data_IF_675185317209
#
_entry.id   IF_675185317209
#
_cell.length_a   1.000
_cell.length_b   1.000
_cell.length_c   1.000
_cell.angle_alpha   90.00
_cell.angle_beta   90.00
_cell.angle_gamma   90.00
#
_symmetry.space_group_name_H-M   'P 1'
#
loop_
_entity.id
_entity.type
_entity.pdbx_description
1 polymer ?
#
# COMPACT_ATOMS: atom_id res chain seq x y z
N UNK A 1 -7.92 -7.28 9.05
CA UNK A 1 -8.05 -8.33 7.85
C UNK A 1 -8.89 -9.61 7.94
N UNK A 2 -9.24 -9.68 8.89
CA UNK A 2 -9.99 -10.96 9.30
C UNK A 2 -11.30 -10.89 8.65
N UNK A 3 -12.63 -9.15 8.89
CA UNK A 3 -13.58 -9.11 8.68
C UNK A 3 -13.29 -8.98 7.22
N UNK A 4 -12.62 -8.89 6.49
CA UNK A 4 -12.38 -8.36 4.60
C UNK A 4 -11.59 -9.17 4.05
N UNK A 5 -10.99 -10.67 4.86
CA UNK A 5 -10.29 -11.32 4.57
C UNK A 5 -9.28 -11.34 2.97
N UNK A 6 -8.56 -10.36 3.56
CA UNK A 6 -7.68 -9.11 2.62
C UNK A 6 -6.06 -10.34 3.21
N UNK A 7 -4.66 -10.39 2.35
CA UNK A 7 -3.78 -10.57 2.98
C UNK A 7 -2.76 -9.05 2.55
N UNK A 8 -3.37 -8.32 2.03
CA UNK A 8 -3.03 -6.80 1.98
C UNK A 8 -4.00 -5.64 1.99
N UNK A 9 -4.15 -4.75 2.65
CA UNK A 9 -4.63 -3.12 2.81
C UNK A 9 -3.83 -2.07 2.64
N UNK A 10 -4.42 -1.61 1.48
CA UNK A 10 -3.52 -0.36 1.64
C UNK A 10 -4.25 0.92 1.41
N UNK A 11 -3.73 2.23 2.50
CA UNK A 11 -4.83 2.93 2.97
C UNK A 11 -3.54 4.38 2.75
N UNK A 12 -4.34 5.37 1.62
CA UNK A 12 -4.22 6.46 1.14
C UNK A 12 -4.71 7.41 1.47
N UNK A 13 -3.49 8.53 2.57
CA UNK A 13 -4.17 9.55 3.95
C UNK A 13 -4.57 10.31 2.91
N UNK A 14 -5.75 10.74 2.82
CA UNK A 14 -6.17 12.09 1.10
C UNK A 14 -6.45 13.00 1.74
N UNK A 15 -6.31 13.37 3.23
CA UNK A 15 -6.98 14.42 3.82
C UNK A 15 -5.36 15.43 3.63
N UNK A 16 -4.24 15.11 3.12
CA UNK A 16 -3.18 16.09 3.24
C UNK A 16 -3.53 16.88 1.65
N UNK A 17 -2.53 18.18 1.45
CA UNK A 17 -2.28 19.08 0.41
C UNK A 17 -1.63 18.40 -0.56
N UNK A 18 -0.99 17.15 -0.33
CA UNK A 18 -0.12 16.78 -1.56
C UNK A 18 -0.36 15.50 -1.52
N UNK A 19 -1.67 14.57 -1.08
CA UNK A 19 -1.65 13.22 -1.04
C UNK A 19 -3.63 12.97 -1.37
N UNK A 20 -4.47 13.87 -2.01
CA UNK A 20 -5.41 14.16 -2.09
C UNK A 20 -6.08 13.32 -3.91
N UNK A 21 -7.02 13.39 -4.09
CA UNK A 21 -7.48 12.40 -5.40
C UNK A 21 -6.71 13.23 -6.88
N UNK A 22 -6.80 14.82 -6.63
CA UNK A 22 -6.77 15.36 -7.73
C UNK A 22 -5.23 15.90 -7.95
N UNK A 23 -4.08 15.35 -7.28
CA UNK A 23 -2.58 15.54 -7.13
C UNK A 23 -1.89 14.34 -7.41
N UNK A 24 -0.32 14.80 -7.76
CA UNK A 24 0.42 13.38 -8.52
C UNK A 24 0.73 11.88 -7.76
N UNK A 25 0.33 12.55 -6.18
CA UNK A 25 1.26 11.60 -4.90
C UNK A 25 0.56 10.96 -3.97
N UNK A 26 1.00 10.61 -3.74
CA UNK A 26 0.06 9.14 -2.73
C UNK A 26 1.50 9.47 -1.43
N UNK A 27 0.81 9.16 -0.11
CA UNK A 27 1.26 8.54 0.93
C UNK A 27 0.52 7.42 1.49
N UNK A 28 0.88 6.27 1.25
CA UNK A 28 0.21 5.08 1.72
C UNK A 28 0.64 4.15 2.55
N UNK A 29 0.04 3.48 3.37
CA UNK A 29 0.27 2.97 4.43
C UNK A 29 0.05 1.38 4.01
N UNK A 30 0.90 0.31 3.92
CA UNK A 30 0.88 -0.96 3.83
C UNK A 30 0.20 -1.97 4.68
N UNK A 31 -0.65 -2.20 5.17
CA UNK A 31 -1.16 -3.21 6.07
C UNK A 31 -1.21 -4.71 5.76
N UNK A 32 -0.32 -5.35 6.08
CA UNK A 32 -0.64 -7.10 6.19
C UNK A 32 -1.25 -7.82 7.29
N UNK A 33 -0.52 -9.23 7.30
CA UNK A 33 -1.12 -10.00 8.57
C UNK A 33 -0.45 -9.34 10.05
N UNK A 34 0.97 -9.08 9.80
CA UNK A 34 2.32 -9.34 10.45
C UNK A 34 2.67 -8.31 10.45
N UNK A 35 2.64 -7.02 9.50
CA UNK A 35 3.15 -5.59 9.91
C UNK A 35 2.55 -4.61 9.14
N UNK A 36 2.85 -3.66 9.51
CA UNK A 36 2.29 -2.36 8.70
C UNK A 36 3.58 -1.46 8.68
N UNK A 37 3.80 -0.78 7.58
CA UNK A 37 4.81 0.15 6.44
C UNK A 37 4.03 1.32 5.89
N UNK A 38 4.57 2.27 6.12
CA UNK A 38 4.18 3.90 5.97
C UNK A 38 5.37 4.19 4.69
N UNK A 39 4.57 4.19 3.29
CA UNK A 39 5.68 5.12 2.53
C UNK A 39 5.83 6.11 2.80
N UNK A 40 6.84 6.69 1.88
CA UNK A 40 7.27 8.17 1.31
C UNK A 40 6.12 8.71 0.68
N UNK A 41 6.28 9.78 0.59
CA UNK A 41 5.62 10.51 -0.07
C UNK A 41 5.77 10.29 -1.83
N UNK A 42 4.86 9.20 -2.86
CA UNK A 42 5.61 8.86 -3.91
C UNK A 42 4.75 9.26 -5.06
N UNK A 43 5.29 9.36 -6.30
CA UNK A 43 4.09 9.24 -7.16
C UNK A 43 2.94 8.61 -7.34
N UNK A 44 2.13 8.52 -7.71
CA UNK A 44 1.20 7.49 -8.20
C UNK A 44 1.75 6.42 -8.76
N UNK A 45 2.85 6.85 -9.48
CA UNK A 45 3.84 5.83 -10.51
C UNK A 45 4.43 4.80 -9.54
N UNK A 46 5.29 5.45 -9.14
CA UNK A 46 6.13 4.94 -7.83
C UNK A 46 5.38 3.85 -6.57
N UNK A 47 3.95 4.80 -5.87
CA UNK A 47 3.30 3.99 -5.25
C UNK A 47 2.98 2.72 -5.44
N UNK A 48 2.16 2.67 -6.94
CA UNK A 48 2.17 1.19 -7.74
C UNK A 48 3.04 0.05 -7.89
N UNK A 49 3.87 0.63 -7.99
CA UNK A 49 5.56 -0.14 -8.21
C UNK A 49 5.41 -0.61 -7.03
N UNK A 50 5.72 0.25 -5.36
CA UNK A 50 5.64 -0.49 -3.98
C UNK A 50 4.69 -1.54 -3.68
N UNK A 51 3.40 -1.07 -4.21
CA UNK A 51 2.67 -1.79 -3.80
C UNK A 51 2.51 -3.16 -4.55
N UNK A 52 2.50 -3.31 -5.79
CA UNK A 52 2.45 -4.42 -6.42
C UNK A 52 3.86 -5.10 -6.22
N UNK A 53 5.32 -4.51 -5.70
CA UNK A 53 6.06 -5.54 -5.20
C UNK A 53 5.91 -6.59 -3.71
N UNK A 54 5.02 -5.59 -3.04
CA UNK A 54 4.73 -5.94 -2.01
C UNK A 54 3.68 -7.19 -2.19
N UNK A 55 2.70 -7.12 -3.25
CA UNK A 55 1.93 -8.46 -3.86
C UNK A 55 2.50 -9.56 -4.26
N UNK A 56 3.54 -9.16 -4.88
CA UNK A 56 4.51 -10.31 -5.48
C UNK A 56 5.04 -10.83 -4.35
N UNK A 57 5.78 -10.42 -3.16
CA UNK A 57 6.61 -10.89 -2.18
C UNK A 57 5.69 -11.92 -1.28
N UNK A 58 3.96 -11.27 -1.01
CA UNK A 58 3.29 -11.79 -0.49
C UNK A 58 2.85 -13.39 -0.98
N UNK A 59 2.76 -12.90 -2.29
CA UNK A 59 2.53 -14.74 -3.14
C UNK A 59 3.40 -15.47 -3.40
N UNK A 60 4.44 -15.08 -2.71
CA UNK A 60 5.95 -16.33 -2.27
C UNK A 60 5.67 -16.68 -1.31
N UNK A 61 5.37 -16.16 -0.36
CA UNK A 61 5.18 -16.78 1.30
C UNK A 61 4.43 -17.77 1.15
N UNK A 62 3.10 -17.96 0.04
CA UNK A 62 2.39 -18.93 0.22
C UNK A 62 2.72 -20.25 -0.44
N UNK A 63 3.69 -20.05 -0.97
CA UNK A 63 4.23 -21.88 -1.60
C UNK A 63 5.56 -22.04 -1.47
N UNK A 64 5.27 -22.23 -0.01
CA UNK A 64 6.26 -23.24 0.93
C UNK A 64 5.31 -24.53 1.51
#
# INVERSE_FOLDING_TARGET
MQAKKADLIVVNDILGKQTGFDVDTNQVILITRDDTEQLALLSKEETANCIWNKVMELSKVGKG
#
